data_IF_767094825221
#
_entry.id   IF_767094825221
#
_cell.length_a   1.000
_cell.length_b   1.000
_cell.length_c   1.000
_cell.angle_alpha   90.00
_cell.angle_beta   90.00
_cell.angle_gamma   90.00
#
_symmetry.space_group_name_H-M   'P 1'
#
loop_
_entity.id
_entity.type
_entity.pdbx_description
1 polymer ?
#
# COMPACT_ATOMS: atom_id res chain seq x y z
N UNK A 1 19.45 -8.35 3.33
CA UNK A 1 18.20 -7.48 4.03
C UNK A 1 17.24 -8.13 2.54
N UNK A 2 16.36 -8.95 2.28
CA UNK A 2 15.45 -9.12 1.16
C UNK A 2 14.01 -8.66 0.90
N UNK A 3 13.62 -8.01 0.49
CA UNK A 3 12.68 -7.24 0.13
C UNK A 3 11.25 -6.96 -0.74
N UNK A 4 10.49 -7.54 0.37
CA UNK A 4 8.98 -7.78 -0.76
C UNK A 4 8.25 -6.84 -1.20
N UNK A 5 8.17 -6.57 -2.22
CA UNK A 5 7.24 -5.68 -3.19
C UNK A 5 6.02 -6.47 -3.67
N UNK A 6 4.89 -5.37 -3.31
CA UNK A 6 3.83 -6.14 -3.34
C UNK A 6 3.11 -5.05 -4.06
N UNK A 7 2.31 -5.08 -5.47
CA UNK A 7 1.28 -4.53 -6.08
C UNK A 7 0.03 -5.31 -6.16
N UNK A 8 -1.23 -4.69 -6.01
CA UNK A 8 -2.65 -5.22 -5.93
C UNK A 8 -2.97 -5.96 -7.51
N UNK A 9 -2.40 -4.91 -8.64
CA UNK A 9 -2.86 -4.77 -9.75
C UNK A 9 -1.61 -5.12 -11.11
N UNK A 10 -1.56 -5.44 -12.44
CA UNK A 10 -0.36 -5.62 -13.15
C UNK A 10 0.16 -3.90 -13.44
N UNK A 11 -0.60 -3.03 -13.54
CA UNK A 11 -0.04 -1.63 -13.62
C UNK A 11 0.96 -1.08 -12.42
N UNK A 12 0.70 -1.89 -11.45
CA UNK A 12 1.21 -1.60 -10.47
C UNK A 12 2.48 -2.33 -10.13
N UNK A 13 3.05 -3.45 -10.67
CA UNK A 13 4.14 -4.38 -10.74
C UNK A 13 4.50 -4.21 -12.02
N UNK A 14 4.63 -4.07 -13.28
CA UNK A 14 4.73 -4.48 -14.28
C UNK A 14 6.20 -3.30 -15.01
N UNK A 15 6.11 -2.53 -14.50
CA UNK A 15 7.39 -1.59 -14.68
C UNK A 15 8.78 -2.27 -13.72
N UNK A 16 8.08 -2.37 -12.43
CA UNK A 16 9.44 -3.08 -11.42
C UNK A 16 9.88 -4.95 -12.15
N UNK A 17 8.97 -5.26 -12.56
CA UNK A 17 9.00 -6.39 -13.56
C UNK A 17 10.21 -6.61 -14.64
N UNK A 18 10.25 -5.42 -15.28
CA UNK A 18 10.63 -5.41 -16.82
C UNK A 18 12.38 -4.77 -16.00
N UNK A 19 12.34 -4.24 -15.22
CA UNK A 19 13.95 -3.50 -14.54
C UNK A 19 14.58 -4.41 -13.69
N UNK A 20 13.69 -5.67 -13.06
CA UNK A 20 14.39 -6.90 -12.31
C UNK A 20 14.97 -7.96 -13.05
N UNK A 21 16.68 -8.38 -12.67
CA UNK A 21 17.00 -9.37 -12.90
C UNK A 21 16.11 -10.64 -12.48
N UNK A 22 15.39 -10.98 -13.10
CA UNK A 22 14.33 -12.62 -12.85
C UNK A 22 15.14 -13.14 -12.91
N UNK A 23 15.46 -13.80 -11.50
CA UNK A 23 16.47 -15.25 -11.30
C UNK A 23 15.45 -16.64 -10.63
N UNK A 24 14.01 -16.39 -10.25
CA UNK A 24 13.22 -17.39 -9.96
C UNK A 24 11.69 -16.57 -9.65
N UNK A 25 10.92 -17.84 -11.21
CA UNK A 25 9.52 -17.74 -10.71
C UNK A 25 9.42 -18.84 -9.83
N UNK A 26 7.79 -18.93 -9.13
CA UNK A 26 7.88 -19.41 -8.02
C UNK A 26 5.80 -19.37 -8.09
N UNK A 27 5.18 -20.04 -8.11
CA UNK A 27 3.73 -19.80 -7.59
C UNK A 27 3.26 -20.36 -6.26
N UNK A 28 2.70 -19.60 -5.42
CA UNK A 28 1.60 -20.27 -4.51
C UNK A 28 0.45 -19.72 -4.53
N UNK A 29 -0.68 -20.38 -3.85
CA UNK A 29 -1.77 -20.16 -4.33
C UNK A 29 -2.37 -19.26 -5.31
N UNK A 30 -1.85 -19.82 -6.47
CA UNK A 30 -2.33 -19.22 -7.61
C UNK A 30 -1.53 -17.74 -7.92
N UNK A 31 -0.70 -16.95 -6.80
CA UNK A 31 0.05 -16.00 -7.14
C UNK A 31 1.31 -16.50 -7.86
N UNK A 32 1.95 -15.71 -8.21
CA UNK A 32 3.32 -15.42 -9.18
C UNK A 32 4.42 -14.74 -8.52
N UNK A 33 5.14 -14.97 -7.90
CA UNK A 33 6.19 -14.12 -7.03
C UNK A 33 7.26 -14.76 -8.07
N UNK A 34 8.07 -13.30 -8.40
CA UNK A 34 9.61 -13.29 -9.30
C UNK A 34 10.66 -12.40 -8.14
N UNK A 35 11.68 -13.69 -8.24
CA UNK A 35 12.72 -13.67 -6.92
C UNK A 35 14.06 -13.12 -7.54
N UNK A 36 14.56 -12.10 -7.20
CA UNK A 36 15.72 -11.66 -7.81
C UNK A 36 16.57 -10.42 -7.29
N UNK A 37 16.65 -9.50 -8.34
CA UNK A 37 17.36 -8.50 -7.89
C UNK A 37 16.80 -7.25 -8.94
N UNK A 38 16.70 -6.24 -8.01
CA UNK A 38 16.31 -5.01 -8.85
C UNK A 38 17.20 -3.87 -8.28
N UNK A 39 17.72 -2.86 -8.76
CA UNK A 39 19.13 -2.22 -9.07
C UNK A 39 20.04 -2.68 -7.53
N UNK A 40 20.56 -3.86 -8.04
CA UNK A 40 21.35 -4.52 -7.17
C UNK A 40 20.72 -5.14 -5.70
N UNK A 41 19.52 -4.95 -4.76
CA UNK A 41 19.04 -4.86 -4.16
C UNK A 41 17.99 -6.47 -4.45
N UNK A 42 18.35 -7.87 -3.35
CA UNK A 42 17.42 -8.72 -3.35
C UNK A 42 15.98 -8.31 -3.13
N UNK A 43 15.14 -8.80 -3.90
CA UNK A 43 13.69 -8.57 -3.25
C UNK A 43 12.82 -9.92 -4.08
N UNK A 44 11.34 -9.63 -3.91
CA UNK A 44 10.69 -10.63 -4.37
C UNK A 44 9.71 -10.10 -4.86
N UNK A 45 9.22 -9.53 -5.84
CA UNK A 45 8.12 -8.94 -6.40
C UNK A 45 7.04 -9.93 -6.93
N UNK A 46 5.79 -9.04 -6.42
CA UNK A 46 4.49 -10.46 -6.81
C UNK A 46 3.37 -8.91 -6.88
N UNK A 47 2.53 -9.31 -7.52
CA UNK A 47 0.68 -8.97 -7.69
C UNK A 47 -0.25 -10.23 -6.81
N UNK A 48 -0.29 -9.45 -5.61
CA UNK A 48 -1.29 -9.86 -4.66
C UNK A 48 -2.55 -9.77 -5.18
N UNK A 49 -3.16 -9.14 -6.42
CA UNK A 49 -4.71 -9.06 -6.71
C UNK A 49 -5.33 -7.78 -6.08
N UNK A 50 -6.65 -7.67 -5.52
CA UNK A 50 -7.41 -6.68 -5.07
C UNK A 50 -7.87 -7.59 -3.78
N UNK A 51 -7.61 -6.58 -2.84
CA UNK A 51 -8.82 -7.01 -1.48
C UNK A 51 -8.09 -7.65 -0.49
N UNK A 52 -7.87 -7.46 1.19
CA UNK A 52 -7.83 -7.65 2.35
C UNK A 52 -7.70 -8.95 2.00
N UNK A 53 -8.09 -10.46 1.98
CA UNK A 53 -7.60 -11.68 1.78
C UNK A 53 -6.55 -11.73 1.05
N UNK A 54 -6.55 -11.07 -0.02
CA UNK A 54 -5.42 -11.56 -1.44
C UNK A 54 -4.12 -10.78 -0.77
N UNK A 55 -4.11 -9.43 -0.34
CA UNK A 55 -2.87 -9.21 0.35
C UNK A 55 -2.66 -9.65 1.60
N UNK A 56 -3.26 -10.19 2.55
CA UNK A 56 -3.12 -10.57 3.93
C UNK A 56 -2.68 -12.46 3.75
N UNK A 57 -2.00 -13.09 2.52
CA UNK A 57 -2.42 -13.93 2.26
C UNK A 57 -1.07 -14.06 1.52
N UNK A 58 -0.54 -13.27 0.27
CA UNK A 58 0.61 -12.51 -0.05
C UNK A 58 1.66 -12.64 0.67
N UNK A 59 1.45 -11.46 1.51
CA UNK A 59 2.20 -11.28 2.70
C UNK A 59 2.24 -12.54 3.94
N UNK A 60 1.72 -13.10 4.49
CA UNK A 60 2.15 -14.16 5.03
C UNK A 60 3.50 -15.15 4.15
N UNK A 61 2.75 -15.59 2.85
CA UNK A 61 3.70 -16.02 1.98
C UNK A 61 5.10 -15.35 1.71
N UNK A 62 5.03 -14.38 1.62
CA UNK A 62 6.88 -13.47 1.56
C UNK A 62 6.96 -13.47 2.44
N UNK A 63 6.72 -13.54 3.84
CA UNK A 63 7.30 -13.63 5.32
C UNK A 63 7.76 -15.41 5.43
N UNK A 64 7.12 -16.18 4.87
CA UNK A 64 7.20 -17.57 5.88
C UNK A 64 7.86 -18.23 4.78
N UNK A 65 7.91 -18.12 3.13
CA UNK A 65 8.13 -19.13 2.34
C UNK A 65 9.61 -18.31 1.38
N UNK A 66 9.45 -16.97 1.16
CA UNK A 66 10.70 -16.30 0.59
C UNK A 66 11.82 -15.69 2.06
N UNK A 67 11.12 -15.58 3.51
CA UNK A 67 11.88 -14.88 4.50
C UNK A 67 12.31 -13.69 4.09
N UNK A 68 11.58 -13.10 3.76
CA UNK A 68 11.46 -11.21 3.55
C UNK A 68 11.87 -10.77 5.08
N UNK A 69 12.54 -9.66 4.69
CA UNK A 69 12.89 -9.01 5.84
C UNK A 69 12.45 -7.40 6.02
N UNK A 70 11.42 -7.03 5.32
CA UNK A 70 10.73 -6.00 4.98
C UNK A 70 9.89 -5.86 3.63
N UNK A 71 8.90 -4.67 3.54
CA UNK A 71 7.93 -5.68 2.81
C UNK A 71 7.23 -3.76 2.38
N UNK A 72 7.54 -3.46 0.92
CA UNK A 72 6.93 -2.39 0.66
C UNK A 72 5.63 -2.87 -0.30
N UNK A 73 4.47 -1.96 0.22
CA UNK A 73 3.77 -2.11 -0.62
C UNK A 73 3.30 -0.49 -1.71
N UNK A 74 3.42 -0.95 -3.20
CA UNK A 74 3.00 0.00 -4.09
C UNK A 74 1.98 0.12 -4.77
N UNK A 75 1.40 1.30 -4.92
CA UNK A 75 0.60 1.33 -5.80
C UNK A 75 -0.63 2.59 -5.88
N UNK A 76 -1.89 2.45 -6.11
CA UNK A 76 -2.82 3.69 -6.11
C UNK A 76 -3.41 4.21 -5.22
N UNK A 77 -4.39 5.31 -4.88
CA UNK A 77 -4.99 5.44 -3.67
C UNK A 77 -6.22 6.18 -4.12
N UNK A 78 -7.28 6.50 -3.54
CA UNK A 78 -8.45 7.68 -3.68
C UNK A 78 -7.89 8.49 -2.99
N UNK A 79 -7.48 9.67 -3.20
CA UNK A 79 -7.61 10.80 -2.42
C UNK A 79 -8.74 11.33 -1.48
N UNK A 80 -8.53 11.06 -0.08
CA UNK A 80 -9.37 11.54 1.17
C UNK A 80 -9.07 13.16 1.55
N UNK A 81 -7.88 13.98 1.42
CA UNK A 81 -7.74 15.41 1.86
C UNK A 81 -8.03 16.06 0.34
N UNK A 82 -8.79 17.16 0.80
CA UNK A 82 -8.88 18.75 -0.44
C UNK A 82 -7.86 18.86 -1.17
N UNK A 83 -6.84 18.45 -0.46
CA UNK A 83 -5.42 19.20 -1.21
C UNK A 83 -4.46 18.37 -2.04
N UNK A 84 -5.14 17.21 -1.68
CA UNK A 84 -4.35 16.01 -2.85
C UNK A 84 -5.10 16.17 -3.94
N UNK A 85 -3.66 16.35 -4.97
CA UNK A 85 -4.24 16.08 -6.82
C UNK A 85 -3.66 14.76 -6.96
N UNK A 86 -4.57 14.53 -8.19
CA UNK A 86 -3.88 13.29 -8.84
C UNK A 86 -2.61 13.48 -9.07
N UNK A 87 -1.99 12.38 -9.23
CA UNK A 87 -0.25 12.51 -9.05
C UNK A 87 0.32 12.58 -7.75
N UNK A 88 -0.52 13.26 -6.42
CA UNK A 88 0.64 13.64 -5.18
C UNK A 88 0.84 12.27 -4.78
N UNK A 89 1.96 11.80 -3.84
CA UNK A 89 2.56 10.29 -3.40
C UNK A 89 2.01 10.67 -1.57
N UNK A 90 1.31 9.66 -1.27
CA UNK A 90 1.36 9.50 0.35
C UNK A 90 1.94 8.25 0.65
N UNK A 91 2.82 8.76 1.63
CA UNK A 91 3.15 7.63 2.58
C UNK A 91 2.52 6.98 3.92
N UNK A 92 2.73 6.12 4.17
CA UNK A 92 1.78 5.54 5.28
C UNK A 92 2.85 5.69 6.83
N UNK A 93 2.57 6.42 7.87
CA UNK A 93 2.45 6.82 8.87
C UNK A 93 2.53 5.48 9.27
N UNK A 94 1.09 4.98 9.28
CA UNK A 94 0.18 4.03 10.42
C UNK A 94 -0.74 3.23 8.30
N UNK A 95 -1.70 2.10 9.17
CA UNK A 95 -2.26 1.78 8.21
C UNK A 95 -3.82 1.03 8.93
N UNK A 96 -5.34 1.63 8.49
CA UNK A 96 -6.29 0.75 9.01
C UNK A 96 -7.37 0.71 8.32
N UNK A 97 -8.13 -0.74 9.04
CA UNK A 97 -9.05 -1.12 8.37
C UNK A 97 -10.73 -0.08 8.86
N UNK A 98 -10.87 0.48 7.42
CA UNK A 98 -12.17 1.36 7.67
C UNK A 98 -13.63 0.73 7.65
N UNK A 99 -13.63 -0.39 7.18
CA UNK A 99 -14.83 -1.29 7.07
C UNK A 99 -14.96 -2.34 8.00
N UNK A 100 -14.35 -2.54 9.00
CA UNK A 100 -14.58 -3.40 10.33
C UNK A 100 -15.22 -2.43 10.87
N UNK A 101 -16.05 -3.04 11.58
CA UNK A 101 -17.67 -2.67 12.62
C UNK A 101 -17.88 -3.28 13.29
N UNK A 102 -17.23 -3.32 15.16
CA UNK A 102 -17.55 -3.81 15.78
C UNK A 102 -18.54 -3.21 17.02
N UNK A 103 -19.30 -1.99 16.46
CA UNK A 103 -19.84 -1.07 17.49
C UNK A 103 -21.11 -1.76 18.05
N UNK A 104 -21.44 -2.49 17.59
CA UNK A 104 -22.86 -3.06 18.12
C UNK A 104 -22.29 -3.97 19.31
N UNK A 105 -20.91 -4.39 19.59
CA UNK A 105 -20.40 -5.02 21.30
C UNK A 105 -19.56 -3.92 21.53
N UNK A 106 -19.57 -2.87 21.54
CA UNK A 106 -19.24 -1.69 22.41
C UNK A 106 -17.73 -1.30 21.65
N UNK A 107 -16.94 -1.60 20.30
CA UNK A 107 -15.98 -1.29 19.78
C UNK A 107 -15.85 -0.16 18.82
N UNK A 108 -14.98 0.56 18.64
CA UNK A 108 -14.75 1.81 17.60
C UNK A 108 -15.10 0.98 16.17
N UNK A 109 -15.13 2.23 15.70
CA UNK A 109 -15.31 1.62 14.11
C UNK A 109 -14.16 1.58 13.51
N UNK A 110 -13.16 0.75 12.81
CA UNK A 110 -12.31 0.57 12.59
C UNK A 110 -11.50 -0.53 13.58
N UNK A 111 -11.81 -0.66 14.52
CA UNK A 111 -10.93 -1.35 15.77
C UNK A 111 -11.35 -2.82 15.24
N UNK A 112 -10.49 -3.94 15.60
CA UNK A 112 -10.72 -5.16 15.30
C UNK A 112 -11.42 -5.59 16.83
N UNK A 113 -12.58 -6.58 16.70
CA UNK A 113 -13.04 -6.70 18.18
C UNK A 113 -12.45 -7.78 18.86
N UNK A 114 -12.04 -7.76 19.90
CA UNK A 114 -11.02 -8.95 21.02
C UNK A 114 -9.84 -9.09 20.31
N UNK A 115 -9.23 -7.97 19.46
CA UNK A 115 -7.84 -7.75 19.30
C UNK A 115 -6.75 -7.22 20.21
N UNK A 116 -6.00 -8.12 20.93
CA UNK A 116 -4.74 -7.52 22.04
C UNK A 116 -4.15 -6.41 22.06
N UNK A 117 -4.14 -5.79 20.34
CA UNK A 117 -3.17 -4.96 19.62
C UNK A 117 -3.91 -3.76 19.41
N UNK A 118 -3.08 -2.91 19.00
CA UNK A 118 -3.83 -1.84 18.28
C UNK A 118 -4.22 -2.18 17.01
N UNK A 119 -4.98 -1.59 16.17
CA UNK A 119 -6.11 -2.21 15.09
C UNK A 119 -5.39 -1.01 14.17
N UNK A 120 -4.52 0.20 14.81
CA UNK A 120 -3.89 1.06 13.80
C UNK A 120 -2.37 0.53 13.53
N UNK A 121 -2.42 0.17 12.41
CA UNK A 121 -0.64 -0.80 12.43
C UNK A 121 0.66 0.53 11.78
N UNK A 122 1.23 0.90 13.22
CA UNK A 122 2.27 1.68 12.57
C UNK A 122 3.07 0.77 11.59
N UNK A 123 3.48 1.62 10.78
CA UNK A 123 4.62 1.94 9.76
C UNK A 123 6.00 1.72 10.04
N UNK A 124 7.11 1.48 9.68
CA UNK A 124 8.70 1.45 9.95
C UNK A 124 8.95 2.88 9.74
N UNK A 125 9.60 3.27 10.97
CA UNK A 125 9.75 5.24 11.13
C UNK A 125 11.27 5.41 9.94
N UNK A 126 12.22 4.07 9.97
CA UNK A 126 13.16 4.29 8.83
C UNK A 126 12.90 4.23 7.69
N UNK A 127 11.68 3.11 7.45
CA UNK A 127 11.29 2.88 5.84
C UNK A 127 10.41 4.17 5.08
N UNK A 128 9.56 4.78 6.08
CA UNK A 128 8.95 6.06 5.90
C UNK A 128 9.69 7.08 5.77
N UNK A 129 11.01 7.41 6.17
CA UNK A 129 12.04 8.32 5.96
C UNK A 129 12.54 8.64 4.76
N UNK A 130 13.28 7.31 4.58
CA UNK A 130 13.54 6.60 3.45
C UNK A 130 12.89 7.13 2.74
N UNK A 131 11.10 6.36 2.35
CA UNK A 131 10.01 6.57 1.13
C UNK A 131 9.57 7.89 0.82
N UNK A 132 9.71 8.92 2.27
CA UNK A 132 9.75 10.03 1.74
C UNK A 132 10.77 10.83 1.69
N UNK A 133 12.25 11.02 1.85
CA UNK A 133 13.05 11.27 0.87
C UNK A 133 13.26 10.90 -0.35
N UNK A 134 13.04 9.64 -0.68
CA UNK A 134 13.00 9.38 -2.02
C UNK A 134 11.91 9.88 -3.17
N UNK A 135 11.03 10.32 -2.65
CA UNK A 135 9.14 10.85 -2.98
C UNK A 135 9.84 12.29 -3.11
N UNK A 136 10.46 12.83 -2.65
CA UNK A 136 10.64 14.07 -2.06
C UNK A 136 11.94 14.54 -3.57
N UNK A 137 12.63 13.95 -3.55
CA UNK A 137 13.28 14.02 -4.44
C UNK A 137 13.24 13.64 -5.99
N UNK A 138 11.96 13.26 -6.35
CA UNK A 138 11.80 12.79 -7.58
C UNK A 138 10.61 13.80 -8.02
N UNK A 139 9.88 14.30 -7.29
CA UNK A 139 8.57 14.36 -7.48
C UNK A 139 8.30 16.42 -8.30
N UNK A 140 7.17 16.31 -9.34
CA UNK A 140 6.55 17.54 -9.32
C UNK A 140 5.38 17.69 -8.60
N UNK A 141 5.17 16.78 -7.74
CA UNK A 141 3.93 16.93 -7.18
C UNK A 141 4.06 16.85 -5.37
N UNK A 142 3.02 16.94 -4.77
CA UNK A 142 3.37 17.25 -3.42
C UNK A 142 3.29 15.42 -2.52
N UNK A 143 4.01 15.72 -2.01
CA UNK A 143 4.03 14.31 -0.47
C UNK A 143 3.54 14.59 0.40
N UNK A 144 2.60 13.52 0.74
CA UNK A 144 1.67 13.79 2.46
C UNK A 144 2.33 11.84 3.19
N UNK A 145 2.47 12.74 4.32
CA UNK A 145 2.63 11.64 5.43
C UNK A 145 1.29 11.73 6.08
N UNK A 146 0.47 10.04 6.40
CA UNK A 146 -0.85 10.02 7.05
C UNK A 146 -0.95 8.62 7.08
N UNK A 147 -2.32 8.29 7.71
CA UNK A 147 -2.93 7.06 7.74
C UNK A 147 -3.45 6.83 6.27
N UNK A 148 -3.34 5.55 6.09
CA UNK A 148 -3.73 4.54 4.94
C UNK A 148 -4.90 4.22 5.41
N UNK A 149 -6.55 4.02 4.41
CA UNK A 149 -7.29 3.23 5.14
C UNK A 149 -7.64 2.02 4.22
N UNK A 150 -7.99 1.17 4.55
CA UNK A 150 -8.01 -0.14 3.59
C UNK A 150 -9.84 -0.20 3.88
N UNK A 151 -10.74 -0.91 2.87
CA UNK A 151 -11.78 -2.13 2.92
C UNK A 151 -11.79 -2.82 1.69
N UNK A 152 -12.83 -3.49 2.09
CA UNK A 152 -12.93 -4.13 0.39
C UNK A 152 -14.06 -3.77 -0.07
N UNK A 153 -13.87 -1.93 -0.66
CA UNK A 153 -14.96 -1.33 -1.50
C UNK A 153 -14.34 -0.27 -1.96
N UNK A 154 -14.69 0.28 -2.87
CA UNK A 154 -13.87 0.74 -4.30
C UNK A 154 -14.96 2.25 -3.72
N UNK A 155 -14.15 3.54 -2.66
CA UNK A 155 -14.72 4.47 -2.56
C UNK A 155 -15.09 5.82 -3.81
N UNK A 156 -16.35 5.71 -3.99
CA UNK A 156 -16.34 6.67 -5.15
C UNK A 156 -17.78 7.45 -4.62
N UNK A 157 -18.11 8.08 -3.86
CA UNK A 157 -19.19 8.72 -2.85
C UNK A 157 -18.32 9.55 -2.21
N UNK A 158 -18.57 10.75 -2.53
CA UNK A 158 -18.43 12.11 -1.46
C UNK A 158 -18.50 11.91 -0.08
N UNK A 159 -19.71 11.53 0.58
CA UNK A 159 -20.31 11.22 1.89
C UNK A 159 -19.37 10.54 2.35
N UNK A 160 -19.37 8.61 1.75
CA UNK A 160 -17.97 8.15 2.45
C UNK A 160 -16.77 9.15 2.51
N UNK A 161 -16.32 9.74 1.33
CA UNK A 161 -14.92 9.90 2.00
C UNK A 161 -14.39 10.84 2.91
N UNK A 162 -16.01 12.27 3.18
CA UNK A 162 -16.12 12.71 4.49
C UNK A 162 -16.12 12.24 5.48
N UNK A 163 -16.67 11.09 5.78
CA UNK A 163 -16.74 10.10 6.92
C UNK A 163 -15.84 9.52 6.88
N UNK A 164 -14.78 8.88 6.59
CA UNK A 164 -13.58 7.92 6.15
C UNK A 164 -12.45 9.60 6.46
N UNK A 165 -12.24 10.42 6.21
CA UNK A 165 -11.73 11.78 6.93
C UNK A 165 -11.68 12.13 8.14
N UNK A 166 -13.37 12.01 8.68
CA UNK A 166 -13.39 12.54 10.07
C UNK A 166 -13.26 11.78 11.47
N UNK A 167 -14.06 10.68 10.98
CA UNK A 167 -14.22 9.21 11.64
C UNK A 167 -12.29 8.81 12.11
N UNK A 168 -12.04 8.61 10.78
CA UNK A 168 -10.92 7.64 10.79
C UNK A 168 -9.54 8.49 10.44
N UNK A 169 -9.79 9.78 10.27
CA UNK A 169 -7.99 10.52 10.23
C UNK A 169 -7.50 10.27 9.04
N UNK A 170 -7.73 9.71 8.13
CA UNK A 170 -7.62 8.91 6.65
C UNK A 170 -7.11 10.32 5.80
N UNK A 171 -5.80 9.91 5.01
CA UNK A 171 -5.36 10.70 4.03
C UNK A 171 -5.61 10.38 2.47
N UNK A 172 -5.71 9.00 2.66
CA UNK A 172 -6.42 8.35 1.38
C UNK A 172 -6.66 6.87 1.73
N UNK A 173 -7.42 6.57 0.49
CA UNK A 173 -8.01 4.94 1.16
C UNK A 173 -8.37 4.03 -0.41
N UNK A 174 -7.78 2.67 -0.02
CA UNK A 174 -7.52 2.31 -1.21
C UNK A 174 -7.79 0.45 -0.29
N UNK A 175 -7.56 -0.72 -0.66
CA UNK A 175 -8.43 -1.88 -0.33
C UNK A 175 -7.40 -2.82 -0.37
N UNK A 176 -5.76 -2.88 0.54
CA UNK A 176 -5.08 -3.67 1.02
C UNK A 176 -4.47 -3.49 1.75
N UNK A 177 -4.20 -2.41 1.82
CA UNK A 177 -2.38 -1.92 2.88
C UNK A 177 -3.10 -2.11 4.25
N UNK A 178 -4.17 -1.92 4.83
CA UNK A 178 -3.83 -2.22 6.36
C UNK A 178 -4.10 -3.86 6.10
N UNK A 179 -4.54 -4.78 5.64
CA UNK A 179 -4.09 -5.72 5.92
C UNK A 179 -2.65 -6.52 5.38
N UNK A 180 -1.96 -5.90 4.29
CA UNK A 180 -0.37 -6.20 4.80
C UNK A 180 0.16 -5.71 5.74
N UNK A 181 -0.41 -4.53 6.47
CA UNK A 181 -0.29 -3.74 8.02
C UNK A 181 -0.29 -4.82 8.89
N UNK A 182 -1.66 -5.52 8.71
CA UNK A 182 -1.73 -6.20 10.13
C UNK A 182 -1.13 -7.16 10.06
N UNK A 183 -1.07 -8.16 8.54
CA UNK A 183 -0.14 -9.21 8.48
C UNK A 183 1.32 -9.04 9.38
N UNK A 184 2.31 -8.05 8.92
CA UNK A 184 3.47 -7.43 9.07
C UNK A 184 3.78 -7.19 10.35
N UNK A 185 2.38 -6.58 11.08
CA UNK A 185 2.60 -6.21 12.19
C UNK A 185 2.57 -7.65 13.09
N UNK A 186 1.51 -8.82 13.21
CA UNK A 186 1.46 -9.79 13.59
C UNK A 186 3.25 -10.80 13.64
N UNK A 187 3.52 -10.79 12.46
CA UNK A 187 5.17 -11.27 11.94
C UNK A 187 6.32 -10.36 12.42
N UNK A 188 6.16 -9.20 13.03
CA UNK A 188 7.22 -8.16 13.20
C UNK A 188 8.01 -8.10 12.09
N UNK A 189 7.52 -7.89 11.18
CA UNK A 189 8.29 -7.25 9.37
C UNK A 189 8.02 -6.09 9.40
N UNK A 190 8.89 -4.98 9.18
CA UNK A 190 8.84 -3.45 9.27
C UNK A 190 8.13 -3.75 7.60
N UNK A 191 7.23 -2.59 7.43
CA UNK A 191 6.57 -2.27 6.60
C UNK A 191 6.09 -0.89 6.18
N UNK A 192 6.53 -0.52 4.92
CA UNK A 192 5.90 0.88 4.45
C UNK A 192 4.68 0.80 3.23
N UNK A 193 3.91 1.33 3.35
CA UNK A 193 2.47 1.50 2.24
C UNK A 193 3.29 3.00 1.46
N UNK A 194 3.24 3.11 0.13
CA UNK A 194 3.37 4.04 -0.84
C UNK A 194 2.09 4.38 -1.55
N UNK A 195 1.47 5.30 -1.87
CA UNK A 195 0.36 5.21 -2.96
C UNK A 195 0.33 6.88 -3.98
N UNK A 196 0.54 7.01 -5.18
CA UNK A 196 0.41 7.75 -5.11
C UNK A 196 -0.97 8.04 -6.04
N UNK A 197 -1.63 8.85 -5.66
CA UNK A 197 -3.12 9.21 -5.96
C UNK A 197 -3.60 9.29 -6.98
N UNK A 198 -4.94 8.30 -8.09
CA UNK A 198 -5.29 7.94 -9.29
C UNK A 198 -6.70 9.17 -9.26
N UNK A 199 -7.40 9.09 -7.99
CA UNK A 199 -8.54 9.92 -8.16
C UNK A 199 -8.68 10.49 -6.36
N UNK A 200 -9.91 11.25 -6.63
CA UNK A 200 -10.05 11.78 -5.56
C UNK A 200 -10.93 11.31 -4.43
N UNK A 201 -11.59 9.94 -4.84
CA UNK A 201 -12.71 9.43 -4.27
C UNK A 201 -14.15 9.78 -4.21
N UNK A 202 -14.21 10.47 -4.95
CA UNK A 202 -15.19 11.39 -5.39
C UNK A 202 -16.38 10.58 -6.53
N UNK A 203 -18.11 11.88 -6.74
CA UNK A 203 -18.58 10.94 -7.81
C UNK A 203 -17.79 10.78 -9.11
N UNK A 204 -16.72 10.88 -9.29
CA UNK A 204 -15.84 10.84 -10.68
C UNK A 204 -14.98 10.02 -10.67
N UNK A 205 -14.80 9.55 -9.56
CA UNK A 205 -13.48 8.20 -9.41
C UNK A 205 -13.02 7.71 -10.02
N UNK A 206 -14.16 6.57 -10.28
CA UNK A 206 -14.32 5.94 -11.71
C UNK A 206 -13.45 5.99 -12.60
N UNK A 207 -13.94 7.15 -13.53
CA UNK A 207 -13.40 7.47 -14.92
C UNK A 207 -12.06 8.47 -14.48
N UNK A 208 -11.49 9.26 -13.27
CA UNK A 208 -10.18 9.44 -13.25
C UNK A 208 -9.63 8.44 -12.88
N UNK A 209 -9.52 6.98 -12.31
CA UNK A 209 -9.20 5.73 -11.98
C UNK A 209 -8.61 5.04 -12.84
N UNK A 210 -9.52 4.89 -14.10
CA UNK A 210 -9.02 4.46 -15.46
C UNK A 210 -8.27 5.12 -16.29
N UNK A 211 -8.19 6.53 -16.53
CA UNK A 211 -7.34 7.15 -17.05
C UNK A 211 -5.78 7.35 -16.66
N UNK A 212 -5.85 7.75 -15.21
CA UNK A 212 -4.69 7.86 -14.47
C UNK A 212 -4.19 6.74 -13.88
N UNK A 213 -4.53 5.50 -13.58
CA UNK A 213 -4.11 4.71 -13.39
C UNK A 213 -2.32 4.33 -13.42
N UNK A 214 -2.19 4.44 -14.46
CA UNK A 214 -0.73 3.92 -15.36
C UNK A 214 0.16 5.00 -14.63
N UNK A 215 -0.40 6.53 -14.92
CA UNK A 215 0.69 7.34 -14.77
C UNK A 215 0.68 7.03 -12.74
N UNK A 216 0.43 6.92 -12.05
CA UNK A 216 0.15 7.04 -10.84
C UNK A 216 0.89 5.89 -10.18
N UNK A 217 0.82 4.75 -11.12
CA UNK A 217 1.83 3.25 -11.11
C UNK A 217 3.09 3.82 -11.01
N UNK A 218 3.06 4.81 -12.37
CA UNK A 218 4.63 5.08 -12.83
C UNK A 218 5.40 5.41 -11.96
N UNK A 219 5.02 7.06 -10.89
CA UNK A 219 5.13 7.73 -10.29
C UNK A 219 5.48 6.99 -8.40
N UNK A 220 4.71 6.05 -8.50
CA UNK A 220 4.89 5.13 -6.88
C UNK A 220 6.13 4.10 -7.35
N UNK A 221 6.04 3.47 -8.19
CA UNK A 221 7.19 3.16 -8.96
C UNK A 221 8.71 3.44 -8.60
N UNK A 222 8.91 4.80 -9.78
CA UNK A 222 9.60 5.59 -9.65
C UNK A 222 10.40 6.03 -8.02
N UNK A 223 9.33 6.22 -7.39
CA UNK A 223 9.61 6.53 -6.07
C UNK A 223 10.11 4.94 -5.13
N UNK A 224 9.60 3.52 -5.13
CA UNK A 224 9.99 2.44 -4.66
C UNK A 224 11.71 2.46 -5.28
N UNK A 225 11.80 2.77 -7.15
CA UNK A 225 13.27 2.81 -7.26
C UNK A 225 14.19 3.44 -6.42
N UNK A 226 13.78 5.04 -6.57
CA UNK A 226 14.71 5.88 -5.96
C UNK A 226 15.07 5.08 -3.91
N UNK A 227 14.04 4.84 -3.66
CA UNK A 227 14.01 4.24 -2.26
C UNK A 227 14.87 2.93 -2.10
N UNK A 228 14.95 1.97 -3.06
CA UNK A 228 15.87 1.09 -3.09
C UNK A 228 17.38 1.43 -3.08
N UNK A 229 17.68 2.72 -3.93
CA UNK A 229 19.11 3.15 -3.94
C UNK A 229 19.57 3.86 -2.57
N UNK A 230 18.85 3.95 -1.68
CA UNK A 230 18.43 4.72 -0.80
C UNK A 230 19.31 3.43 0.88
N UNK A 231 18.38 2.42 0.69
CA UNK A 231 18.56 1.09 1.64
C UNK A 231 19.81 0.68 1.05
#
# INVERSE_FOLDING_TARGET
MKIGIVGAMNEEIEQMKLDMQIEKEVIKADIKFYEGTLLGKPIVLCKSGVGKVNAALTTQILIDYFQVTSLIFTGVAGGLLEELDVGDIVISTSAMHHDIDGSPLGFQKGEIPMFEHSSDFTANSKLVEVATEAALELVVADVVKGRILSGDQFVANREKVLTLREEFGGVCVEMEGAALAQVAYLNQVPFVIIRSISDKANGEASLSFADFTKLASKQSHDVVCKMLMKL
#
